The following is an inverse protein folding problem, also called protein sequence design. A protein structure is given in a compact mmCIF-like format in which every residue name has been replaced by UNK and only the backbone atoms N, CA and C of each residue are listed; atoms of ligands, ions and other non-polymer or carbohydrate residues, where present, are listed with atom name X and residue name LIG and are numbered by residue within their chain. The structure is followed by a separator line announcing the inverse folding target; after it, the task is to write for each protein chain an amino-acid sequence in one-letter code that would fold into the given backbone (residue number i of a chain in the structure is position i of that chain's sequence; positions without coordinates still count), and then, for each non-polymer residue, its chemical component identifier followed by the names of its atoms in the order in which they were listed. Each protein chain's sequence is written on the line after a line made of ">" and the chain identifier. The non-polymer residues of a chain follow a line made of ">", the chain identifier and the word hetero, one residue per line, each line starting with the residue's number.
data_IF_830223265874
#
_entry.id   IF_830223265874
#
_cell.length_a   1.000
_cell.length_b   1.000
_cell.length_c   1.000
_cell.angle_alpha   90.00
_cell.angle_beta   90.00
_cell.angle_gamma   90.00
#
_symmetry.space_group_name_H-M   'P 1'
#
loop_
_entity.id
_entity.type
_entity.pdbx_description
1 polymer ?
#
# COMPACT_ATOMS: atom_id res chain seq x y z
N UNK A 1 -19.72 -2.97 12.49
CA UNK A 1 -18.11 -3.91 12.07
C UNK A 1 -17.49 -2.81 11.73
N UNK A 2 -16.15 -2.91 11.94
CA UNK A 2 -14.71 -2.74 10.88
C UNK A 2 -14.98 -3.36 9.65
N UNK A 3 -14.76 -1.97 9.04
CA UNK A 3 -14.25 -2.33 7.43
C UNK A 3 -12.88 -1.83 7.34
N UNK A 4 -12.14 -2.77 6.63
CA UNK A 4 -10.79 -2.71 7.13
C UNK A 4 -10.32 -1.33 6.51
N UNK A 5 -9.25 -0.65 6.80
CA UNK A 5 -8.37 0.52 6.31
C UNK A 5 -7.38 0.42 5.44
N UNK A 6 -6.94 0.79 4.18
CA UNK A 6 -6.03 0.79 3.49
C UNK A 6 -5.26 2.32 3.55
N UNK A 7 -3.82 2.31 3.51
CA UNK A 7 -3.52 3.96 3.03
C UNK A 7 -2.46 3.33 1.75
N UNK A 8 -2.40 4.16 0.48
CA UNK A 8 -2.41 3.74 -0.55
C UNK A 8 -1.48 4.92 -0.89
N UNK A 9 -0.01 5.18 -0.84
CA UNK A 9 0.65 5.92 -1.27
C UNK A 9 1.46 5.90 -2.46
N UNK A 10 1.21 6.38 -3.40
CA UNK A 10 1.41 6.97 -5.13
C UNK A 10 1.21 8.26 -5.65
N UNK A 11 2.28 8.94 -6.35
CA UNK A 11 2.24 9.88 -6.98
C UNK A 11 1.39 10.28 -8.31
N UNK A 12 0.87 8.83 -9.13
CA UNK A 12 -0.06 8.58 -10.12
C UNK A 12 -1.34 9.21 -9.61
N UNK A 13 -2.45 10.14 -10.25
CA UNK A 13 -3.28 9.99 -9.49
C UNK A 13 -4.13 9.09 -10.75
N UNK A 14 -4.19 8.69 -11.16
CA UNK A 14 -4.72 7.72 -11.70
C UNK A 14 -4.55 6.54 -11.11
N UNK A 15 -3.44 6.13 -10.79
CA UNK A 15 -3.24 4.54 -9.88
C UNK A 15 -3.71 4.69 -8.73
N UNK A 16 -3.83 5.85 -8.29
CA UNK A 16 -4.44 6.05 -7.01
C UNK A 16 -6.20 6.30 -6.37
N UNK A 17 -6.68 6.51 -8.32
CA UNK A 17 -8.49 6.39 -8.41
C UNK A 17 -8.93 4.94 -8.51
N UNK A 18 -7.77 4.43 -9.50
CA UNK A 18 -8.07 3.19 -10.13
C UNK A 18 -7.93 2.24 -8.54
N UNK A 19 -7.11 2.17 -7.95
CA UNK A 19 -6.80 1.08 -7.00
C UNK A 19 -8.08 1.46 -5.60
N UNK A 20 -8.28 2.73 -5.46
CA UNK A 20 -9.30 3.05 -4.70
C UNK A 20 -10.44 2.65 -4.76
N UNK A 21 -11.23 2.50 -5.90
CA UNK A 21 -12.36 2.08 -6.64
C UNK A 21 -12.62 0.77 -6.81
N UNK A 22 -11.07 0.09 -6.82
CA UNK A 22 -10.59 -1.64 -6.67
C UNK A 22 -11.53 -2.09 -5.05
N UNK A 23 -10.78 -1.36 -4.45
CA UNK A 23 -10.51 -1.79 -2.88
C UNK A 23 -12.26 -1.26 -2.32
N UNK A 24 -12.72 -0.16 -2.87
CA UNK A 24 -14.38 0.17 -2.02
C UNK A 24 -15.09 -0.98 -2.37
N UNK A 25 -14.64 -1.13 -3.32
CA UNK A 25 -15.22 -2.04 -4.20
C UNK A 25 -15.55 -3.53 -3.57
N UNK A 26 -14.92 -3.53 -2.74
CA UNK A 26 -14.11 -5.10 -1.82
C UNK A 26 -14.59 -4.94 -0.19
N UNK A 27 -14.82 -3.77 0.22
CA UNK A 27 -15.46 -2.94 0.98
C UNK A 27 -14.20 -2.70 1.87
N UNK A 28 -13.40 -2.14 1.35
CA UNK A 28 -12.25 -1.82 1.98
C UNK A 28 -12.04 -0.54 1.90
N UNK A 29 -12.29 0.24 3.54
CA UNK A 29 -12.08 1.84 3.14
C UNK A 29 -10.41 2.59 2.70
N UNK A 30 -10.21 3.41 2.03
CA UNK A 30 -8.81 3.48 0.95
C UNK A 30 -8.60 5.49 1.21
N UNK A 31 -7.50 5.66 1.94
CA UNK A 31 -6.94 6.51 2.15
C UNK A 31 -6.04 6.69 0.94
N UNK A 32 -5.97 7.90 0.02
CA UNK A 32 -5.15 7.82 -0.84
C UNK A 32 -4.03 9.09 -0.92
N UNK A 33 -2.59 8.95 -0.70
CA UNK A 33 -1.88 10.25 -0.47
C UNK A 33 -0.52 10.01 -1.88
N UNK A 34 0.05 11.09 -2.20
CA UNK A 34 0.60 11.40 -2.96
C UNK A 34 2.15 11.98 -3.18
N UNK A 35 2.22 11.90 -1.73
CA UNK A 35 4.09 11.89 -1.12
C UNK A 35 4.02 11.25 0.28
N UNK A 36 5.03 11.01 0.31
CA UNK A 36 5.76 10.53 1.43
C UNK A 36 5.33 11.47 2.89
N UNK A 37 5.40 12.59 2.91
CA UNK A 37 4.83 13.18 3.77
C UNK A 37 3.83 13.40 4.54
N UNK A 38 2.94 13.11 3.31
CA UNK A 38 1.31 12.66 3.66
C UNK A 38 1.56 11.46 4.18
N UNK A 39 1.67 10.53 4.11
CA UNK A 39 2.04 9.16 4.28
C UNK A 39 1.98 9.48 5.76
N UNK A 40 3.38 10.03 6.10
CA UNK A 40 3.64 9.77 7.56
C UNK A 40 2.90 10.89 8.11
N UNK A 41 2.00 11.52 7.65
CA UNK A 41 1.56 12.86 9.15
C UNK A 41 0.08 11.40 9.13
N UNK A 42 -0.47 10.75 7.76
CA UNK A 42 -1.48 10.09 7.90
C UNK A 42 -1.54 8.74 9.09
N UNK A 43 -0.16 8.03 9.07
CA UNK A 43 -0.28 7.16 9.83
C UNK A 43 0.23 7.47 11.43
N UNK A 44 0.30 8.91 11.83
CA UNK A 44 0.60 9.21 13.12
C UNK A 44 -1.33 9.79 13.18
N UNK A 45 -2.04 10.19 12.39
CA UNK A 45 -3.48 10.63 12.86
C UNK A 45 -4.01 9.65 12.72
N UNK A 46 -3.81 8.27 12.07
CA UNK A 46 -5.03 7.29 11.96
C UNK A 46 -4.68 6.22 11.86
N UNK A 47 -5.42 5.43 12.21
CA UNK A 47 -5.05 3.79 11.99
C UNK A 47 -5.67 3.20 10.49
N UNK A 48 -4.84 2.60 10.10
CA UNK A 48 -4.73 1.71 8.97
C UNK A 48 -4.42 0.34 9.32
N UNK A 49 -5.29 -0.92 8.51
CA UNK A 49 -4.95 -2.13 8.80
C UNK A 49 -3.62 -2.64 7.71
N UNK A 50 -3.37 -1.97 6.41
CA UNK A 50 -2.68 -2.45 5.62
C UNK A 50 -1.84 -0.97 4.98
N UNK A 51 -0.65 -0.99 4.43
CA UNK A 51 -0.03 0.04 3.95
C UNK A 51 0.24 -0.45 2.21
N UNK A 52 0.01 0.65 1.54
CA UNK A 52 0.61 0.34 -0.23
C UNK A 52 1.43 1.15 -0.40
N UNK A 53 2.79 0.82 -0.74
CA UNK A 53 3.36 1.70 -1.26
C UNK A 53 4.30 1.43 -2.89
N UNK A 54 4.03 2.95 -3.69
CA UNK A 54 5.09 3.09 -4.44
C UNK A 54 6.27 2.86 -4.29
N UNK A 55 7.10 2.26 -4.88
CA UNK A 55 8.22 2.26 -4.81
C UNK A 55 9.35 3.89 -5.23
N UNK A 56 8.90 4.50 -5.73
CA UNK A 56 9.19 5.65 -6.37
C UNK A 56 8.07 7.44 -6.50
N UNK A 57 8.55 7.96 -5.41
CA UNK A 57 7.35 9.58 -4.63
C UNK A 57 8.61 10.50 -4.98
N UNK A 58 8.03 11.28 -4.70
CA UNK A 58 8.38 12.56 -5.55
C UNK A 58 9.36 13.36 -4.61
N UNK A 59 9.13 12.57 -3.26
CA UNK A 59 10.00 13.80 -2.19
C UNK A 59 10.87 12.94 -1.55
N UNK A 60 10.82 11.24 -1.55
CA UNK A 60 11.37 10.35 -0.74
C UNK A 60 11.27 8.87 -1.26
N UNK A 61 12.13 8.24 -1.75
CA UNK A 61 11.87 6.93 -2.36
C UNK A 61 10.75 6.39 -1.29
N UNK A 62 10.23 5.01 -1.88
CA UNK A 62 9.56 4.08 -1.26
C UNK A 62 10.27 3.63 -0.18
N UNK A 63 11.00 2.95 -0.65
CA UNK A 63 11.99 2.03 0.57
C UNK A 63 12.29 3.35 1.58
N UNK A 64 12.83 4.12 1.99
CA UNK A 64 13.33 4.97 3.03
C UNK A 64 12.01 5.33 3.57
N UNK A 65 10.90 5.68 2.72
CA UNK A 65 9.46 5.50 3.53
C UNK A 65 8.87 4.20 4.39
N UNK A 66 9.27 3.42 4.08
CA UNK A 66 9.13 1.53 4.31
C UNK A 66 9.40 2.00 5.70
N UNK A 67 11.31 2.20 5.60
CA UNK A 67 11.90 2.05 7.03
C UNK A 67 11.63 3.35 7.66
N UNK A 68 11.31 4.48 7.71
CA UNK A 68 10.46 5.20 8.65
C UNK A 68 9.38 4.94 9.07
N UNK A 69 8.34 3.86 8.64
CA UNK A 69 7.07 3.83 8.70
C UNK A 69 7.43 2.63 9.81
N UNK A 70 8.09 1.88 9.48
CA UNK A 70 8.64 0.89 10.73
C UNK A 70 9.06 1.31 12.05
N UNK A 71 9.62 2.08 11.81
CA UNK A 71 10.13 3.00 12.85
C UNK A 71 8.93 3.95 13.79
N UNK A 72 7.55 4.11 13.26
CA UNK A 72 6.97 4.50 14.01
C UNK A 72 5.97 2.74 14.47
N UNK A 73 5.94 2.33 13.08
CA UNK A 73 4.66 1.22 13.23
C UNK A 73 5.03 -0.34 13.09
N UNK A 74 5.73 -1.30 13.71
CA UNK A 74 6.47 -2.46 13.23
C UNK A 74 5.49 -3.47 13.39
N UNK A 75 3.99 -3.38 12.87
CA UNK A 75 3.01 -4.23 13.27
C UNK A 75 2.16 -4.50 11.88
N UNK A 76 2.13 -2.84 11.32
CA UNK A 76 1.24 -3.39 10.57
C UNK A 76 1.50 -3.68 9.03
N UNK A 77 0.69 -4.84 8.26
CA UNK A 77 1.56 -5.09 7.38
C UNK A 77 2.07 -4.06 6.17
N UNK A 78 3.07 -4.14 5.36
CA UNK A 78 3.37 -2.78 4.02
C UNK A 78 3.63 -4.07 3.02
N UNK A 79 2.97 -3.55 1.84
CA UNK A 79 3.24 -4.20 0.90
C UNK A 79 3.47 -2.77 -0.10
N UNK A 80 4.27 -3.32 -0.87
CA UNK A 80 4.83 -2.65 -2.44
C UNK A 80 4.02 -2.89 -3.58
N UNK A 81 3.45 -2.01 -4.02
CA UNK A 81 3.25 -2.09 -5.60
C UNK A 81 3.53 -1.35 -6.35
N UNK A 82 4.60 -1.42 -7.19
CA UNK A 82 5.36 -0.99 -8.13
C UNK A 82 5.94 -1.58 -9.48
N UNK A 83 6.50 -0.52 -9.94
CA UNK A 83 6.57 -0.62 -11.51
C UNK A 83 8.01 -1.51 -11.55
N UNK A 84 8.97 -1.25 -10.71
CA UNK A 84 10.48 -1.45 -10.33
C UNK A 84 10.40 -3.34 -10.01
N UNK A 85 10.24 -3.87 -11.02
CA UNK A 85 10.29 -5.06 -11.08
C UNK A 85 11.54 -6.34 -10.75
N UNK A 86 12.66 -5.46 -10.64
CA UNK A 86 14.27 -6.83 -10.46
C UNK A 86 14.65 -7.27 -9.22
N UNK A 87 14.78 -8.62 -9.07
CA UNK A 87 15.19 -9.06 -7.80
C UNK A 87 15.78 -8.13 -7.01
N UNK A 88 16.38 -7.15 -6.93
CA UNK A 88 17.12 -6.47 -6.28
C UNK A 88 16.08 -5.36 -5.56
N UNK A 89 15.19 -4.86 -6.26
CA UNK A 89 14.27 -4.72 -5.86
C UNK A 89 13.36 -5.12 -4.83
N UNK A 90 12.68 -5.97 -4.92
CA UNK A 90 12.16 -6.80 -3.69
C UNK A 90 12.87 -7.14 -2.96
N UNK A 91 13.98 -7.58 -3.22
CA UNK A 91 15.11 -7.75 -1.71
C UNK A 91 15.22 -6.25 -0.57
N UNK A 92 15.62 -4.95 -1.63
CA UNK A 92 15.56 -3.97 -1.18
C UNK A 92 14.18 -3.74 0.03
N UNK A 93 12.96 -4.24 -1.00
CA UNK A 93 11.44 -3.69 -0.26
C UNK A 93 11.66 -4.63 1.33
N UNK A 94 11.86 -5.99 1.10
CA UNK A 94 11.61 -6.75 2.33
C UNK A 94 12.56 -6.06 3.18
N UNK A 95 13.92 -5.37 3.06
CA UNK A 95 15.30 -5.35 3.96
C UNK A 95 14.63 -3.83 4.47
N UNK A 96 13.58 -3.21 4.33
CA UNK A 96 12.82 -1.70 4.40
C UNK A 96 12.11 -2.50 5.51
N UNK A 97 11.47 -3.41 5.36
CA UNK A 97 10.49 -4.16 6.61
C UNK A 97 9.03 -4.17 5.79
N UNK A 98 8.98 -4.54 4.49
CA UNK A 98 7.99 -4.84 3.67
C UNK A 98 7.30 -6.39 3.78
N UNK A 99 6.69 -6.67 3.91
CA UNK A 99 5.82 -7.70 3.96
C UNK A 99 5.59 -8.77 2.85
N UNK A 100 5.07 -8.28 1.63
CA UNK A 100 5.23 -8.27 0.25
C UNK A 100 5.85 -7.35 -0.73
N UNK A 101 5.80 -7.30 -1.97
CA UNK A 101 6.57 -6.76 -3.30
C UNK A 101 5.19 -7.09 -4.48
N UNK A 102 4.98 -6.44 -5.11
CA UNK A 102 4.07 -6.45 -6.19
C UNK A 102 4.42 -5.82 -7.35
N UNK A 103 4.88 -5.98 -8.70
CA UNK A 103 4.85 -5.62 -9.80
C UNK A 103 3.83 -5.12 -10.53
N UNK A 104 3.61 -3.77 -10.60
CA UNK A 104 2.36 -2.84 -11.32
C UNK A 104 3.00 -3.74 -12.71
N UNK A 105 1.49 -3.88 -13.21
CA UNK A 105 0.31 -3.53 -13.11
C UNK A 105 -1.11 -4.65 -12.68
N UNK A 106 -0.20 -5.64 -11.79
CA UNK A 106 -0.65 -6.83 -11.86
C UNK A 106 -1.54 -7.00 -11.09
N UNK A 107 -3.03 -6.57 -11.02
CA UNK A 107 -3.76 -5.97 -9.68
C UNK A 107 -4.48 -7.39 -9.13
N UNK A 108 -4.28 -8.45 -10.24
CA UNK A 108 -5.08 -9.74 -9.62
C UNK A 108 -3.98 -10.67 -8.23
N UNK A 109 -2.53 -9.88 -8.94
CA UNK A 109 -1.35 -10.47 -7.89
C UNK A 109 -1.51 -10.07 -6.60
N UNK A 110 -2.42 -8.25 -6.90
CA UNK A 110 -2.14 -7.43 -5.52
C UNK A 110 -3.18 -7.78 -4.34
N UNK A 111 -4.65 -7.81 -5.19
CA UNK A 111 -5.16 -8.09 -4.51
C UNK A 111 -5.52 -9.63 -3.70
N UNK A 112 -4.71 -10.89 -4.26
CA UNK A 112 -4.24 -11.99 -3.72
C UNK A 112 -3.43 -11.84 -2.59
N UNK A 113 -1.98 -11.03 -2.79
CA UNK A 113 -1.45 -10.55 -1.65
C UNK A 113 -2.00 -9.86 -0.11
N UNK A 114 -2.75 -8.90 -0.55
CA UNK A 114 -3.27 -8.10 0.47
C UNK A 114 -4.51 -9.27 1.04
N UNK A 115 -5.36 -10.19 0.46
CA UNK A 115 -6.10 -10.83 1.07
C UNK A 115 -5.17 -12.01 2.37
N UNK A 116 -3.59 -11.96 2.42
CA UNK A 116 -3.12 -12.46 3.20
C UNK A 116 -3.09 -11.75 4.59
N UNK A 117 -3.16 -10.73 4.40
CA UNK A 117 -3.49 -9.82 5.30
C UNK A 117 -4.81 -9.23 6.11
N UNK A 118 -5.24 -8.67 5.25
CA UNK A 118 -7.00 -8.61 5.68
C UNK A 118 -8.03 -8.86 4.66
N UNK A 119 -9.28 -9.66 5.23
CA UNK A 119 -10.58 -10.04 4.36
C UNK A 119 -10.96 -9.40 3.10
N UNK A 120 -10.61 -9.83 1.88
CA UNK A 120 -11.22 -9.13 1.18
C UNK A 120 -12.96 -9.89 0.68
N UNK A 121 -13.55 -8.80 0.73
CA UNK A 121 -15.33 -9.35 0.57
C UNK A 121 -15.18 -9.38 -1.22
N UNK A 122 -16.31 -10.31 -1.60
CA UNK A 122 -16.42 -10.09 -3.41
C UNK A 122 -16.76 -8.96 -3.35
N UNK A 123 -16.64 -9.05 -4.96
CA UNK A 123 -16.93 -7.73 -5.81
C UNK A 123 -18.57 -7.36 -5.57
N UNK A 124 -18.77 -6.38 -4.90
CA UNK A 124 -20.76 -6.38 -4.87
C UNK A 124 -20.67 -6.16 -6.03
N UNK A 125 -21.86 -6.66 -6.62
CA UNK A 125 -23.02 -6.36 -7.95
C UNK A 125 -23.60 -5.11 -7.74
N UNK A 126 -23.72 -4.86 -8.96
CA UNK A 126 -24.53 -3.98 -8.99
C UNK A 126 -26.31 -4.16 -9.60
#
# INVERSE_FOLDING_TARGET
>A
MHRPRVLYVDDDEDSREMLRTLLEMRSIETKVVGTAGEALSSIQAEHFDLYLLDGWLPDLDGFELCRQMRCYDSHTPILFFSGAGHEADKKMGHQAGANAYVIKPDVSHLLGSISQFIPLKAQKAN
#
